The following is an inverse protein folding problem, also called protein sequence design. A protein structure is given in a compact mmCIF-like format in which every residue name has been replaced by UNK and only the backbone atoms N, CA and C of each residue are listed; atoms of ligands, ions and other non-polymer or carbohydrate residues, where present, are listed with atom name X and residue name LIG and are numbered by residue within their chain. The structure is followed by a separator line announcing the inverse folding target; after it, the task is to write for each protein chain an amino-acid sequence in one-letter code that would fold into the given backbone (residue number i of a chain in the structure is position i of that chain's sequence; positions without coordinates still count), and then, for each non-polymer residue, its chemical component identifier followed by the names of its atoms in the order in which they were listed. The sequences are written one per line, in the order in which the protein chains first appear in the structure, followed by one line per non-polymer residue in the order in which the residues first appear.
data_IF_869654857954
#
_entry.id   IF_869654857954
#
_cell.length_a   1.000
_cell.length_b   1.000
_cell.length_c   1.000
_cell.angle_alpha   90.00
_cell.angle_beta   90.00
_cell.angle_gamma   90.00
#
_symmetry.space_group_name_H-M   'P 1'
#
loop_
_entity.id
_entity.type
_entity.pdbx_description
1 polymer ?
#
# COMPACT_ATOMS: atom_id res chain seq x y z
N UNK A 1 -8.08 -2.36 -5.09
CA UNK A 1 -7.24 -1.45 -4.51
C UNK A 1 -5.64 -1.74 -4.52
N UNK A 2 -4.84 -0.94 -5.10
CA UNK A 2 -3.31 -1.51 -5.62
C UNK A 2 -2.58 -0.65 -4.19
N UNK A 3 -1.38 -1.22 -3.54
CA UNK A 3 -0.63 -0.73 -2.93
C UNK A 3 0.25 0.40 -2.85
N UNK A 4 0.40 0.61 -3.74
CA UNK A 4 0.51 2.02 -4.45
C UNK A 4 -0.71 3.01 -3.82
N UNK A 5 -1.77 3.07 -3.72
CA UNK A 5 -2.71 3.47 -3.26
C UNK A 5 -2.72 3.25 -1.68
N UNK A 6 -2.70 2.47 -0.78
CA UNK A 6 -2.33 2.19 0.29
C UNK A 6 -1.50 2.62 1.06
N UNK A 7 0.13 2.92 0.44
CA UNK A 7 1.03 3.70 0.37
C UNK A 7 0.57 5.46 1.03
N UNK A 8 -0.51 6.06 0.11
CA UNK A 8 -1.04 7.12 0.71
C UNK A 8 -1.84 7.36 0.94
N UNK A 9 -2.63 6.70 2.22
CA UNK A 9 -3.98 6.84 2.95
C UNK A 9 -3.74 6.67 3.78
N UNK A 10 -4.02 7.42 4.87
CA UNK A 10 -4.14 8.18 6.27
C UNK A 10 -5.32 8.08 6.89
N UNK A 11 -5.24 7.41 8.35
CA UNK A 11 -6.78 7.61 8.79
C UNK A 11 -6.38 9.70 9.53
N UNK A 12 -7.60 9.74 9.18
CA UNK A 12 -7.88 11.82 9.99
C UNK A 12 -8.84 11.79 10.85
N UNK A 13 -9.24 10.63 11.26
CA UNK A 13 -10.49 10.94 12.16
C UNK A 13 -10.27 11.59 13.14
N UNK A 14 -11.06 12.87 14.21
CA UNK A 14 -10.24 13.27 15.00
C UNK A 14 -9.75 12.84 16.16
N UNK A 15 -8.75 13.17 16.52
CA UNK A 15 -7.48 12.85 17.48
C UNK A 15 -6.89 11.95 17.37
N UNK A 16 -6.26 11.50 16.26
CA UNK A 16 -5.35 10.86 15.83
C UNK A 16 -4.47 12.13 14.92
N UNK A 17 -3.20 11.74 15.83
CA UNK A 17 -2.33 11.93 15.19
C UNK A 17 -1.02 11.66 14.30
N UNK A 18 -0.84 10.15 14.44
CA UNK A 18 -0.50 9.27 13.65
C UNK A 18 -1.69 8.54 13.41
N UNK A 19 -1.61 8.73 12.24
CA UNK A 19 -3.00 8.28 11.06
C UNK A 19 -2.50 7.07 10.18
N UNK A 20 -1.02 7.27 10.09
CA UNK A 20 -0.10 6.69 8.82
C UNK A 20 1.31 5.48 9.57
N UNK A 21 1.26 4.28 9.08
CA UNK A 21 0.30 3.29 7.68
C UNK A 21 -0.70 2.80 8.28
N UNK A 22 -1.83 2.61 7.64
CA UNK A 22 -2.98 2.12 7.80
C UNK A 22 -2.80 0.68 7.71
N UNK A 23 -3.44 -0.48 8.92
CA UNK A 23 -2.64 -1.87 8.88
C UNK A 23 -3.62 -2.06 7.80
N UNK A 24 -3.19 -3.19 6.96
CA UNK A 24 -4.09 -4.06 5.84
C UNK A 24 -4.26 -5.04 6.47
N UNK A 25 -5.35 -5.68 6.47
CA UNK A 25 -6.25 -6.51 6.69
C UNK A 25 -6.59 -7.28 5.15
N UNK A 26 -5.69 -8.03 4.16
CA UNK A 26 -6.66 -8.39 3.07
C UNK A 26 -7.26 -9.95 3.15
N UNK A 27 -8.64 -9.65 2.67
CA UNK A 27 -9.84 -10.88 2.62
C UNK A 27 -9.10 -11.83 1.04
N UNK A 28 -9.53 -11.16 0.15
CA UNK A 28 -9.76 -11.29 -1.48
C UNK A 28 -9.14 -10.27 -1.79
N UNK A 29 -7.75 -11.07 -2.32
CA UNK A 29 -6.75 -10.59 -3.58
C UNK A 29 -7.26 -11.08 -4.73
N UNK A 30 -6.58 -10.10 -5.95
CA UNK A 30 -6.78 -10.29 -7.12
C UNK A 30 -5.27 -9.74 -8.01
N UNK A 31 -4.42 -10.48 -9.13
CA UNK A 31 -3.54 -10.63 -9.50
C UNK A 31 -3.77 -9.57 -10.99
N UNK A 32 -3.65 -8.29 -11.26
CA UNK A 32 -4.27 -7.95 -12.36
C UNK A 32 -2.72 -7.06 -12.93
N UNK A 33 -2.37 -8.02 -14.29
CA UNK A 33 -0.90 -7.40 -14.68
C UNK A 33 -1.32 -5.92 -15.39
N UNK A 34 -0.07 -5.36 -14.94
CA UNK A 34 0.26 -3.87 -15.72
C UNK A 34 1.42 -3.57 -16.62
N UNK A 35 0.99 -2.93 -16.86
CA UNK A 35 1.93 -1.94 -18.33
C UNK A 35 3.96 -2.07 -16.92
N UNK A 36 4.43 -2.60 -17.26
CA UNK A 36 5.87 -2.36 -16.14
C UNK A 36 6.87 -1.34 -17.00
N UNK A 37 7.02 0.06 -16.54
CA UNK A 37 7.91 0.64 -16.27
C UNK A 37 8.93 1.00 -15.43
N UNK A 38 10.04 1.02 -15.97
CA UNK A 38 11.40 0.58 -14.69
C UNK A 38 11.57 2.29 -14.13
N UNK A 39 11.33 3.46 -15.16
CA UNK A 39 11.37 4.85 -14.90
C UNK A 39 10.41 5.30 -13.83
N UNK A 40 9.36 4.84 -14.18
CA UNK A 40 8.16 4.87 -13.24
C UNK A 40 8.41 4.43 -11.53
N UNK A 41 8.59 3.74 -11.56
CA UNK A 41 9.25 2.53 -10.11
C UNK A 41 9.99 3.17 -9.61
N UNK A 42 11.16 3.33 -10.30
CA UNK A 42 12.48 4.14 -9.60
C UNK A 42 11.63 5.63 -8.88
N UNK A 43 11.09 6.60 -9.97
CA UNK A 43 10.68 7.58 -9.20
C UNK A 43 9.39 7.07 -8.05
N UNK A 44 8.83 6.14 -8.09
CA UNK A 44 8.11 6.10 -6.98
C UNK A 44 8.30 5.77 -6.08
N UNK A 45 9.59 4.64 -5.71
CA UNK A 45 10.24 4.80 -4.40
C UNK A 45 11.21 5.96 -4.10
N UNK A 46 11.12 6.58 -4.75
CA UNK A 46 11.55 7.62 -3.57
C UNK A 46 10.77 9.22 -3.27
N UNK A 47 9.56 8.24 -3.27
CA UNK A 47 8.21 9.03 -2.68
C UNK A 47 7.25 8.09 -1.50
N UNK A 48 8.16 6.58 -1.66
CA UNK A 48 7.21 6.19 -1.32
C UNK A 48 7.64 5.38 0.24
N UNK A 49 6.75 6.11 1.31
CA UNK A 49 7.29 5.19 2.51
C UNK A 49 7.65 3.90 2.57
N UNK A 50 8.60 3.30 2.57
CA UNK A 50 8.91 1.93 2.13
C UNK A 50 8.69 0.97 3.30
N UNK A 51 8.53 1.24 4.80
CA UNK A 51 8.05 0.68 5.89
C UNK A 51 6.63 0.40 6.13
N UNK A 52 5.91 1.62 5.46
CA UNK A 52 4.37 0.95 5.00
C UNK A 52 4.36 -0.26 3.82
N UNK A 53 5.18 0.27 2.72
CA UNK A 53 4.90 -0.89 1.29
C UNK A 53 5.55 -2.09 2.11
N UNK A 54 6.29 -2.44 2.66
CA UNK A 54 6.99 -3.80 3.02
C UNK A 54 5.90 -4.51 4.20
N UNK A 55 5.46 -3.63 5.09
CA UNK A 55 4.28 -3.89 6.09
C UNK A 55 2.51 -4.53 4.74
N UNK A 56 2.40 -3.84 4.33
CA UNK A 56 1.55 -4.14 2.77
C UNK A 56 1.72 -4.99 2.18
N UNK A 57 2.69 -5.38 1.79
CA UNK A 57 3.22 -7.02 1.03
C UNK A 57 3.59 -7.93 1.98
N UNK A 58 3.68 -7.92 3.06
CA UNK A 58 3.97 -8.76 3.85
C UNK A 58 2.10 -8.96 4.29
N UNK A 59 1.37 -8.27 4.47
CA UNK A 59 -0.10 -8.19 4.79
C UNK A 59 -0.94 -9.14 3.57
N UNK A 60 0.05 -9.11 2.09
CA UNK A 60 -0.62 -9.39 1.05
C UNK A 60 0.05 -10.79 0.90
N UNK A 61 1.39 -11.28 1.44
CA UNK A 61 2.17 -12.30 1.13
C UNK A 61 2.90 -12.02 0.54
N UNK A 62 3.16 -11.01 -0.44
CA UNK A 62 3.89 -10.82 -1.61
C UNK A 62 5.73 -10.52 -0.96
N UNK A 63 6.42 -10.91 -1.34
CA UNK A 63 7.92 -11.22 -1.34
C UNK A 63 8.38 -9.70 -1.78
N UNK A 64 9.14 -9.08 -0.90
CA UNK A 64 9.49 -7.33 -1.62
C UNK A 64 10.73 -7.21 -0.82
N UNK A 65 12.09 -6.73 -1.14
CA UNK A 65 12.88 -6.15 -0.70
C UNK A 65 12.99 -5.03 0.55
N UNK A 66 13.78 -5.41 1.86
CA UNK A 66 13.12 -4.86 2.84
C UNK A 66 13.89 -3.57 3.16
N UNK A 67 14.76 -3.70 2.50
CA UNK A 67 15.55 -2.27 1.97
C UNK A 67 15.30 -1.15 0.88
N UNK A 68 15.27 -0.16 1.07
CA UNK A 68 14.93 1.11 0.05
C UNK A 68 15.63 0.89 -1.34
N UNK A 69 15.62 0.94 -2.36
CA UNK A 69 15.94 0.86 -3.88
C UNK A 69 17.59 1.78 -3.56
N UNK A 70 18.68 0.95 -3.33
CA UNK A 70 20.38 1.62 -3.59
C UNK A 70 20.12 1.54 -5.21
N UNK A 71 21.41 2.52 -5.29
CA UNK A 71 21.67 3.12 -6.71
C UNK A 71 22.17 1.63 -7.68
N UNK A 72 22.04 0.81 -7.20
CA UNK A 72 22.72 -0.82 -7.75
C UNK A 72 21.16 -1.48 -8.22
N UNK A 73 20.26 -1.17 -7.42
CA UNK A 73 19.25 -1.61 -7.64
C UNK A 73 18.12 -1.07 -8.76
N UNK A 74 18.61 0.45 -9.04
CA UNK A 74 18.23 0.91 -9.57
C UNK A 74 17.80 0.91 -11.27
N UNK A 75 19.17 0.09 -11.28
CA UNK A 75 19.48 -0.56 -12.91
C UNK A 75 19.08 -1.90 -12.89
N UNK A 76 18.88 -3.32 -11.87
CA UNK A 76 18.37 -4.43 -11.44
C UNK A 76 16.77 -4.75 -12.19
N UNK A 77 16.48 -4.75 -13.26
CA UNK A 77 15.32 -4.56 -13.65
C UNK A 77 14.64 -5.86 -12.93
N UNK A 78 15.24 -7.15 -12.12
CA UNK A 78 13.97 -8.30 -11.26
C UNK A 78 14.05 -7.43 -10.61
N UNK A 79 14.62 -7.07 -9.69
CA UNK A 79 13.79 -6.20 -8.59
C UNK A 79 12.93 -4.96 -8.66
N UNK A 80 13.05 -4.12 -10.23
CA UNK A 80 12.13 -3.29 -9.61
C UNK A 80 10.81 -4.22 -10.64
N UNK A 81 11.29 -4.92 -11.23
CA UNK A 81 9.54 -6.05 -11.29
C UNK A 81 9.24 -6.31 -10.17
N UNK A 82 9.71 -7.16 -9.11
CA UNK A 82 8.94 -7.14 -7.83
C UNK A 82 8.55 -6.51 -7.32
N UNK A 83 9.03 -5.01 -7.31
CA UNK A 83 8.49 -4.26 -6.79
C UNK A 83 7.14 -3.35 -7.20
N UNK A 84 7.60 -3.55 -8.75
CA UNK A 84 6.51 -3.44 -9.70
C UNK A 84 5.10 -4.34 -9.59
N UNK A 85 5.40 -5.84 -9.54
CA UNK A 85 3.96 -6.76 -8.98
C UNK A 85 3.70 -6.43 -7.85
N UNK A 86 4.06 -5.93 -6.59
CA UNK A 86 3.61 -5.90 -5.57
C UNK A 86 2.92 -4.53 -5.44
N UNK A 87 3.62 -3.03 -6.23
CA UNK A 87 2.79 -2.20 -6.50
C UNK A 87 1.49 -2.12 -7.14
N UNK A 88 1.31 -2.51 -7.97
CA UNK A 88 0.67 -2.06 -8.94
C UNK A 88 -0.13 -3.45 -9.95
N UNK A 89 0.29 -4.56 -9.58
CA UNK A 89 -0.72 -6.09 -9.90
C UNK A 89 -1.01 -6.44 -9.17
N UNK A 90 -0.64 -6.53 -7.68
CA UNK A 90 -1.53 -7.31 -6.72
C UNK A 90 -2.97 -5.93 -6.37
N UNK A 91 -3.97 -6.54 -6.26
CA UNK A 91 -5.15 -5.51 -5.77
C UNK A 91 -5.89 -6.62 -4.80
N UNK A 92 -5.78 -5.70 -3.94
CA UNK A 92 -7.17 -5.91 -2.90
C UNK A 92 -8.60 -5.81 -3.13
N UNK A 93 -8.87 -6.49 -3.43
CA UNK A 93 -10.23 -7.11 -3.85
C UNK A 93 -11.39 -6.75 -2.75
N UNK A 94 -11.25 -7.13 -1.87
CA UNK A 94 -11.84 -7.49 -0.10
C UNK A 94 -10.81 -7.02 0.84
N UNK A 95 -11.67 -6.73 2.00
CA UNK A 95 -10.48 -6.17 3.33
C UNK A 95 -10.57 -5.29 3.89
N UNK A 96 -10.03 -4.71 4.87
CA UNK A 96 -9.99 -3.21 5.15
C UNK A 96 -8.82 -2.73 6.04
N UNK A 97 -8.78 -1.50 5.87
CA UNK A 97 -7.60 -0.59 6.21
C UNK A 97 -8.07 -0.40 7.91
N UNK A 98 -6.90 -0.30 9.19
CA UNK A 98 -7.14 -0.19 10.43
C UNK A 98 -6.31 0.77 10.81
N UNK A 99 -7.16 2.05 11.15
CA UNK A 99 -6.24 2.95 12.12
C UNK A 99 -5.21 2.57 13.31
N UNK A 100 -4.13 2.46 12.84
CA UNK A 100 -3.13 2.06 13.93
C UNK A 100 -3.41 2.63 15.69
N UNK A 101 -3.64 4.11 15.64
CA UNK A 101 -4.07 4.46 16.68
C UNK A 101 -5.46 4.68 17.06
N UNK A 102 -6.64 4.77 16.04
CA UNK A 102 -8.11 5.04 16.96
C UNK A 102 -8.60 3.38 16.88
N UNK A 103 -8.01 2.47 15.99
CA UNK A 103 -8.69 1.52 15.41
C UNK A 103 -9.55 1.18 14.86
N UNK A 104 -10.08 2.64 14.40
CA UNK A 104 -11.05 2.47 13.02
C UNK A 104 -10.85 1.52 12.11
N UNK A 105 -11.77 0.91 11.68
CA UNK A 105 -11.73 0.19 10.45
C UNK A 105 -12.69 1.06 9.41
N UNK A 106 -11.77 0.82 8.31
CA UNK A 106 -12.19 1.66 6.97
C UNK A 106 -12.28 0.29 5.88
N UNK A 107 -13.63 -0.38 5.34
CA UNK A 107 -13.71 -1.62 4.47
C UNK A 107 -13.70 -1.34 3.08
N UNK A 108 -12.69 -2.24 2.68
CA UNK A 108 -12.64 -2.24 0.92
C UNK A 108 -13.52 -3.12 0.96
N UNK A 109 -14.31 -2.58 -0.35
CA UNK A 109 -15.04 -3.48 -1.48
C UNK A 109 -15.35 -3.24 -2.38
N UNK A 110 -15.43 -4.37 -3.33
CA UNK A 110 -14.81 -4.42 -4.73
C UNK A 110 -13.66 -3.02 -5.52
N UNK A 111 -12.67 -3.70 -4.36
CA UNK A 111 -11.41 -2.54 -4.42
C UNK A 111 -11.48 -1.38 -4.41
N UNK A 112 -12.27 -0.41 -3.66
CA UNK A 112 -12.63 0.23 -3.87
C UNK A 112 -12.74 0.93 -1.92
N UNK A 113 -11.20 1.57 -1.33
CA UNK A 113 -11.44 1.73 0.19
C UNK A 113 -12.38 2.64 0.55
N UNK A 114 -13.34 2.60 1.68
CA UNK A 114 -14.20 3.48 2.09
C UNK A 114 -13.88 4.01 2.81
N UNK A 115 -12.85 5.74 2.56
CA UNK A 115 -12.30 6.28 4.03
C UNK A 115 -13.49 7.47 4.26
N UNK A 116 -14.49 7.17 4.45
CA UNK A 116 -15.65 8.10 4.97
C UNK A 116 -15.50 7.67 6.67
N UNK A 117 -15.90 8.94 6.97
CA UNK A 117 -15.90 9.79 8.42
C UNK A 117 -16.89 9.96 8.83
N UNK A 118 -17.71 9.48 9.67
CA UNK A 118 -19.16 10.45 10.47
C UNK A 118 -18.94 12.02 10.92
N UNK A 119 -19.81 12.56 10.91
CA UNK A 119 -19.92 14.17 11.60
C UNK A 119 -19.22 14.07 12.99
N UNK A 120 -19.36 12.75 13.70
CA UNK A 120 -18.89 12.99 15.14
C UNK A 120 -17.12 12.23 15.29
N UNK A 121 -16.68 11.84 14.29
CA UNK A 121 -15.99 11.40 14.14
C UNK A 121 -14.27 12.21 13.33
N UNK A 122 -14.97 13.65 12.78
CA UNK A 122 -14.35 14.34 11.96
C UNK A 122 -13.53 15.71 12.73
#
# INVERSE_FOLDING_TARGET
MRLITHNMLMCNKKGVVNGFPLVLKAEETEVVPSEFSAEFIVKMAAKLDWAAFVAGAAALNVDVPSTPLSDADKSNEVVLKQIHHALLDVHVKKGALVCPESGREFPIVDGIPNMLLREDEV
#
